data_IF_863022568275
#
_entry.id   IF_863022568275
#
_cell.length_a   1.000
_cell.length_b   1.000
_cell.length_c   1.000
_cell.angle_alpha   90.00
_cell.angle_beta   90.00
_cell.angle_gamma   90.00
#
_symmetry.space_group_name_H-M   'P 1'
#
loop_
_entity.id
_entity.type
_entity.pdbx_description
1 polymer ?
#
# COMPACT_ATOMS: atom_id res chain seq x y z
N UNK A 1 22.94 10.30 -5.01
CA UNK A 1 21.22 10.07 -5.25
C UNK A 1 20.97 9.75 -4.70
N UNK A 2 19.45 10.89 -3.95
CA UNK A 2 18.41 11.15 -3.37
C UNK A 2 17.40 10.04 -3.33
N UNK A 3 17.03 9.40 -2.86
CA UNK A 3 15.37 8.97 -2.72
C UNK A 3 14.81 9.80 -2.87
N UNK A 4 13.47 9.12 -3.55
CA UNK A 4 12.29 10.34 -4.11
C UNK A 4 11.37 10.56 -2.17
N UNK A 5 11.63 9.09 -1.53
CA UNK A 5 10.74 9.29 -0.20
C UNK A 5 11.99 10.45 0.98
N UNK A 6 13.23 10.45 0.26
CA UNK A 6 14.43 11.59 1.16
C UNK A 6 14.01 13.00 0.09
N UNK A 7 13.98 12.80 -0.81
CA UNK A 7 13.89 14.28 -0.82
C UNK A 7 12.61 14.77 -0.63
N UNK A 8 11.25 14.31 -0.53
CA UNK A 8 10.42 15.22 -0.01
C UNK A 8 10.50 14.92 1.54
N UNK A 9 11.11 14.01 2.02
CA UNK A 9 11.12 13.91 3.77
C UNK A 9 11.69 15.47 3.79
N UNK A 10 13.12 16.27 3.16
CA UNK A 10 13.65 17.06 3.49
C UNK A 10 13.01 18.37 3.17
N UNK A 11 11.86 17.96 2.37
CA UNK A 11 10.73 19.63 1.91
C UNK A 11 10.03 19.29 3.28
N UNK A 12 9.44 18.71 3.59
CA UNK A 12 8.76 18.73 4.74
C UNK A 12 9.57 19.23 6.28
N UNK A 13 9.40 20.39 6.42
CA UNK A 13 10.72 21.42 7.19
C UNK A 13 10.17 20.57 8.72
N UNK A 14 11.48 20.58 9.71
CA UNK A 14 11.21 20.44 11.07
C UNK A 14 9.66 20.58 11.44
N UNK A 15 8.91 19.59 11.78
CA UNK A 15 7.58 19.61 12.03
C UNK A 15 7.95 19.27 13.94
N UNK A 16 7.15 19.91 15.02
CA UNK A 16 7.24 19.70 16.09
C UNK A 16 6.26 18.36 16.25
N UNK A 17 7.07 17.07 17.64
CA UNK A 17 7.00 15.84 17.66
C UNK A 17 5.35 15.44 17.59
N UNK A 18 4.85 16.46 17.55
CA UNK A 18 3.38 16.17 17.76
C UNK A 18 2.63 16.45 16.57
N UNK A 19 3.51 16.73 15.36
CA UNK A 19 2.92 16.49 14.28
C UNK A 19 4.18 15.94 13.69
N UNK A 20 4.36 15.00 14.02
CA UNK A 20 4.75 13.61 13.42
C UNK A 20 4.34 12.73 12.83
N UNK A 21 3.43 12.79 11.40
CA UNK A 21 2.03 12.34 10.70
C UNK A 21 3.21 10.25 10.24
N UNK A 22 2.99 10.01 11.89
CA UNK A 22 3.57 8.50 11.62
C UNK A 22 2.76 7.50 10.64
N UNK A 23 3.64 7.29 9.62
CA UNK A 23 3.05 6.60 8.23
C UNK A 23 2.66 4.89 9.16
N UNK A 24 1.46 4.86 9.69
CA UNK A 24 1.28 3.58 10.08
C UNK A 24 1.31 2.23 8.97
N UNK A 25 2.41 2.04 8.67
CA UNK A 25 2.57 1.08 7.90
C UNK A 25 2.13 -0.44 8.05
N UNK A 26 1.42 -1.09 7.99
CA UNK A 26 1.37 -2.55 8.17
C UNK A 26 1.13 -3.36 7.10
N UNK A 27 2.24 -4.35 6.93
CA UNK A 27 2.46 -5.56 5.72
C UNK A 27 1.08 -6.42 6.05
N UNK A 28 0.22 -6.92 5.30
CA UNK A 28 -1.33 -7.62 5.27
C UNK A 28 -0.19 -9.26 4.48
N UNK A 29 0.28 -10.05 4.87
CA UNK A 29 0.55 -11.24 4.26
C UNK A 29 -0.47 -11.07 2.85
N UNK A 30 -0.25 -11.59 1.67
CA UNK A 30 -1.68 -11.28 0.59
C UNK A 30 -2.02 -12.59 0.53
N UNK A 31 -0.77 -13.50 0.66
CA UNK A 31 -0.71 -14.89 -0.09
C UNK A 31 -0.30 -15.78 0.61
N UNK A 32 -0.90 -17.27 0.87
CA UNK A 32 -0.54 -18.58 1.22
C UNK A 32 -0.02 -19.36 0.03
N UNK A 33 -0.90 -19.23 -0.93
CA UNK A 33 -1.08 -19.98 -2.16
C UNK A 33 -0.54 -18.51 -3.05
N UNK A 34 0.04 -19.21 -4.30
CA UNK A 34 0.17 -18.76 -5.60
C UNK A 34 -1.45 -17.94 -6.15
N UNK A 35 -1.17 -16.71 -6.41
CA UNK A 35 -2.61 -16.47 -6.91
C UNK A 35 -2.44 -15.93 -8.83
N UNK A 36 -3.17 -16.78 -9.10
CA UNK A 36 -3.16 -17.14 -10.70
C UNK A 36 -4.49 -16.43 -11.36
N UNK A 37 -5.32 -15.97 -10.50
CA UNK A 37 -6.68 -15.60 -11.35
C UNK A 37 -7.04 -13.76 -11.02
N UNK A 38 -7.72 -13.18 -11.90
CA UNK A 38 -7.63 -11.76 -11.47
C UNK A 38 -9.04 -12.14 -10.86
N UNK A 39 -9.92 -13.01 -10.92
CA UNK A 39 -10.94 -12.78 -9.48
C UNK A 39 -10.13 -12.90 -8.34
N UNK A 40 -9.20 -14.18 -8.40
CA UNK A 40 -8.72 -13.92 -6.93
C UNK A 40 -7.61 -12.37 -6.34
N UNK A 41 -7.44 -11.20 -7.48
CA UNK A 41 -6.76 -10.36 -7.37
C UNK A 41 -7.88 -9.06 -7.22
N UNK A 42 -9.25 -9.44 -7.78
CA UNK A 42 -10.06 -8.21 -7.49
C UNK A 42 -10.57 -8.53 -5.87
N UNK A 43 -10.62 -9.70 -5.61
CA UNK A 43 -11.01 -10.29 -3.83
C UNK A 43 -9.90 -9.48 -2.86
N UNK A 44 -8.84 -9.87 -3.36
CA UNK A 44 -7.72 -9.69 -2.57
C UNK A 44 -7.50 -7.83 -2.16
N UNK A 45 -7.95 -7.03 -3.74
CA UNK A 45 -7.91 -5.52 -3.63
C UNK A 45 -9.17 -5.16 -2.53
N UNK A 46 -10.13 -6.04 -2.30
CA UNK A 46 -11.66 -6.19 -1.30
C UNK A 46 -11.17 -5.46 -0.26
N UNK A 47 -10.51 -6.81 0.43
CA UNK A 47 -9.98 -7.25 1.15
C UNK A 47 -9.22 -5.85 2.11
N UNK A 48 -7.84 -5.89 1.05
CA UNK A 48 -6.91 -5.31 1.12
C UNK A 48 -7.88 -3.30 1.52
N UNK A 49 -8.68 -3.05 0.60
CA UNK A 49 -9.64 -1.62 1.10
C UNK A 49 -10.10 -1.84 2.39
N UNK A 50 -10.59 -2.85 2.75
CA UNK A 50 -11.33 -2.81 4.35
C UNK A 50 -10.50 -3.19 5.30
N UNK A 51 -9.31 -3.61 4.95
CA UNK A 51 -8.52 -3.87 6.32
C UNK A 51 -7.65 -2.37 6.15
N UNK A 52 -7.39 -1.89 5.28
CA UNK A 52 -7.21 -0.30 5.72
C UNK A 52 -8.15 0.54 6.10
N UNK A 53 -8.91 0.20 5.78
CA UNK A 53 -10.51 0.99 6.15
C UNK A 53 -10.23 0.93 7.61
N UNK A 54 -10.21 -0.30 8.46
CA UNK A 54 -9.62 -0.23 9.91
C UNK A 54 -8.74 -0.04 10.14
N UNK A 55 -7.40 -0.35 10.40
CA UNK A 55 -6.79 0.18 10.63
C UNK A 55 -5.71 1.00 10.31
N UNK A 56 -6.11 2.03 8.98
CA UNK A 56 -5.79 3.39 8.85
C UNK A 56 -7.02 4.12 7.77
N UNK A 57 -8.05 4.65 8.90
CA UNK A 57 -8.96 5.67 8.46
C UNK A 57 -8.89 6.24 7.55
N UNK A 58 -8.77 6.31 6.84
CA UNK A 58 -9.06 7.48 5.43
C UNK A 58 -7.36 8.01 4.82
N UNK A 59 -7.11 6.87 5.21
CA UNK A 59 -5.50 6.43 4.02
C UNK A 59 -5.60 5.35 3.09
N UNK A 60 -5.57 5.91 1.69
CA UNK A 60 -5.00 5.31 0.65
C UNK A 60 -4.78 3.84 0.63
N UNK A 61 -5.67 3.02 0.25
CA UNK A 61 -5.21 1.70 0.19
C UNK A 61 -4.00 1.29 -1.07
N UNK A 62 -2.50 0.79 0.01
CA UNK A 62 -1.35 0.37 -1.40
C UNK A 62 -1.36 -1.00 -1.62
N UNK A 63 -1.24 -1.58 -2.75
CA UNK A 63 -0.82 -3.05 -2.85
C UNK A 63 0.08 -3.00 -3.71
N UNK A 64 0.74 -3.60 -3.16
CA UNK A 64 2.67 -3.79 -3.84
C UNK A 64 2.52 -5.78 -4.31
N UNK A 65 3.06 -5.45 -5.56
CA UNK A 65 3.19 -6.90 -6.06
C UNK A 65 4.26 -7.31 -7.00
N UNK A 66 4.57 -8.33 -7.35
CA UNK A 66 5.36 -8.93 -8.21
C UNK A 66 5.25 -8.76 -9.51
N UNK A 67 6.07 -8.36 -10.70
CA UNK A 67 5.37 -8.19 -12.58
C UNK A 67 4.28 -9.05 -12.66
N UNK A 68 4.23 -10.48 -12.95
CA UNK A 68 2.97 -11.11 -12.75
C UNK A 68 2.02 -10.68 -12.80
N UNK A 69 1.49 -10.88 -11.23
CA UNK A 69 0.61 -10.37 -10.83
C UNK A 69 0.17 -8.80 -10.94
N UNK A 70 1.27 -7.55 -10.44
CA UNK A 70 1.30 -6.47 -11.66
C UNK A 70 0.00 -6.55 -12.44
N UNK A 71 0.46 -7.31 -13.74
CA UNK A 71 -0.79 -7.23 -15.03
C UNK A 71 -1.45 -7.58 -14.73
N UNK A 72 -1.78 -8.54 -13.68
CA UNK A 72 -3.22 -9.29 -13.68
C UNK A 72 -4.20 -8.28 -13.45
N UNK A 73 -3.30 -7.36 -11.54
CA UNK A 73 -3.80 -6.08 -10.96
C UNK A 73 -4.41 -5.32 -11.80
N UNK A 74 -3.75 -4.71 -12.94
CA UNK A 74 -3.98 -3.83 -13.84
C UNK A 74 -4.85 -4.02 -14.50
N UNK A 75 -5.31 -5.24 -14.78
CA UNK A 75 -6.79 -5.54 -16.09
C UNK A 75 -7.96 -5.36 -15.19
N UNK A 76 -7.53 -5.14 -13.58
CA UNK A 76 -8.88 -4.61 -12.97
C UNK A 76 -9.20 -2.89 -12.34
N UNK A 77 -7.50 -2.19 -12.45
CA UNK A 77 -7.81 -0.81 -12.43
C UNK A 77 -7.85 -0.04 -13.61
#
# INVERSE_FOLDING_TARGET
>A
MISWAAYHASQQGVRPPEDLNVAHTSLLPLFHDKAHSVAMIRHLMDIVKTAVGVLNPGQIPALTCDQPLYTLAKQIQ
#
